data_IF_647076456108
#
_entry.id   IF_647076456108
#
_cell.length_a   1.000
_cell.length_b   1.000
_cell.length_c   1.000
_cell.angle_alpha   90.00
_cell.angle_beta   90.00
_cell.angle_gamma   90.00
#
_symmetry.space_group_name_H-M   'P 1'
#
loop_
_entity.id
_entity.type
_entity.pdbx_description
1 polymer ?
#
# COMPACT_ATOMS: atom_id res chain seq x y z
N UNK A 1 32.06 16.18 -30.71
CA UNK A 1 31.57 16.80 -29.93
C UNK A 1 30.50 15.99 -28.82
N UNK A 2 30.29 15.22 -27.90
CA UNK A 2 29.67 14.72 -26.80
C UNK A 2 28.66 16.26 -26.01
N UNK A 3 27.25 16.35 -26.47
CA UNK A 3 27.10 17.85 -25.84
C UNK A 3 27.41 17.12 -24.28
N UNK A 4 27.97 18.03 -23.59
CA UNK A 4 27.73 18.32 -21.99
C UNK A 4 26.20 18.05 -21.53
N UNK A 5 26.19 17.13 -20.96
CA UNK A 5 24.99 17.28 -20.32
C UNK A 5 24.69 18.18 -18.79
N UNK A 6 24.21 19.26 -18.91
CA UNK A 6 23.84 19.92 -17.91
C UNK A 6 22.80 18.95 -16.60
N UNK A 7 23.25 18.59 -15.76
CA UNK A 7 22.85 18.23 -14.74
C UNK A 7 22.00 19.34 -13.57
N UNK A 8 22.41 20.35 -14.00
CA UNK A 8 22.24 21.39 -12.89
C UNK A 8 20.37 21.50 -12.42
N UNK A 9 19.35 21.34 -13.78
CA UNK A 9 18.39 21.05 -13.44
C UNK A 9 17.67 20.12 -12.52
N UNK A 10 18.61 19.25 -12.50
CA UNK A 10 17.96 18.15 -11.61
C UNK A 10 18.76 18.33 -10.31
N UNK A 11 19.62 19.02 -9.92
CA UNK A 11 20.30 19.33 -8.67
C UNK A 11 19.68 20.76 -8.23
N UNK A 12 18.44 20.39 -7.51
CA UNK A 12 17.61 21.38 -6.97
C UNK A 12 18.04 22.12 -5.60
N UNK A 13 18.68 22.94 -6.18
CA UNK A 13 18.80 24.40 -4.28
C UNK A 13 17.77 24.33 -3.80
N UNK A 14 18.68 23.78 -2.07
CA UNK A 14 17.39 23.60 -1.26
C UNK A 14 17.39 25.26 -0.79
N UNK A 15 15.41 25.91 -0.99
CA UNK A 15 15.92 27.50 -0.41
C UNK A 15 15.23 27.47 1.31
N UNK A 16 16.48 27.77 1.85
CA UNK A 16 15.97 27.65 3.57
C UNK A 16 14.43 28.60 4.12
N UNK A 17 14.44 29.33 3.01
CA UNK A 17 13.09 30.30 3.49
C UNK A 17 12.10 29.76 3.12
N UNK A 18 12.05 28.84 1.95
CA UNK A 18 10.77 28.67 0.83
C UNK A 18 10.07 27.40 1.87
N UNK A 19 11.81 26.51 2.43
CA UNK A 19 11.12 25.14 3.22
C UNK A 19 10.91 25.50 4.60
N UNK A 20 11.24 26.83 5.09
CA UNK A 20 10.93 27.33 6.43
C UNK A 20 9.07 28.08 6.44
N UNK A 21 9.17 28.56 5.56
CA UNK A 21 7.33 29.70 5.25
C UNK A 21 6.49 27.76 4.97
N UNK A 22 6.68 27.27 3.93
CA UNK A 22 6.49 25.82 3.59
C UNK A 22 5.99 24.88 5.19
N UNK A 23 7.13 25.01 5.74
CA UNK A 23 7.05 24.23 6.95
C UNK A 23 6.13 24.80 8.55
N UNK A 24 5.72 26.35 8.09
CA UNK A 24 4.80 27.08 8.96
C UNK A 24 3.71 26.59 8.81
N UNK A 25 3.54 27.24 6.93
CA UNK A 25 1.99 27.19 6.76
C UNK A 25 1.69 25.35 6.99
N UNK A 26 2.38 24.51 6.83
CA UNK A 26 1.73 22.96 6.18
C UNK A 26 1.87 22.32 8.14
N UNK A 27 2.64 22.60 8.87
CA UNK A 27 2.65 21.77 9.99
C UNK A 27 2.35 23.36 11.21
N UNK A 28 2.12 24.25 11.51
CA UNK A 28 2.01 24.80 12.10
C UNK A 28 3.25 24.95 12.99
N UNK A 29 3.51 26.24 13.97
CA UNK A 29 4.37 26.59 15.07
C UNK A 29 4.18 25.63 15.88
N UNK A 30 5.63 24.73 16.56
CA UNK A 30 5.13 24.06 17.83
C UNK A 30 6.18 22.64 17.91
N UNK A 31 5.99 22.34 19.22
CA UNK A 31 7.09 21.34 19.46
C UNK A 31 6.17 19.39 18.70
N UNK A 32 7.04 19.15 18.26
CA UNK A 32 6.89 17.95 17.32
C UNK A 32 8.00 16.88 17.45
N UNK A 33 7.67 16.09 16.86
CA UNK A 33 8.13 14.54 16.68
C UNK A 33 8.83 13.70 15.41
N UNK A 34 9.74 13.84 14.53
CA UNK A 34 10.03 13.24 13.60
C UNK A 34 10.81 11.27 14.22
N UNK A 35 9.75 10.63 12.82
CA UNK A 35 9.68 9.24 13.31
C UNK A 35 10.68 8.62 12.54
N UNK A 36 11.02 7.73 13.03
CA UNK A 36 12.26 7.05 11.76
C UNK A 36 12.22 5.80 12.03
N UNK A 37 11.71 4.95 10.93
CA UNK A 37 11.70 3.74 10.92
C UNK A 37 12.31 2.33 10.18
N UNK A 38 12.72 1.44 10.80
CA UNK A 38 13.41 0.62 10.27
C UNK A 38 13.27 -0.67 10.67
N UNK A 39 13.12 -1.80 9.91
CA UNK A 39 12.95 -3.18 10.06
C UNK A 39 14.74 -4.19 10.38
N UNK A 40 14.05 -5.36 10.83
CA UNK A 40 15.46 -6.41 10.34
C UNK A 40 14.96 -7.72 10.67
N UNK A 41 15.36 -8.72 9.83
CA UNK A 41 15.05 -9.86 9.59
C UNK A 41 16.00 -11.04 10.07
N UNK A 42 15.49 -12.12 10.21
CA UNK A 42 16.83 -13.33 10.53
C UNK A 42 15.69 -14.42 10.04
N UNK A 43 16.04 -15.62 9.44
CA UNK A 43 15.58 -16.85 9.53
C UNK A 43 16.72 -17.75 9.85
N UNK A 44 15.92 -18.95 10.50
CA UNK A 44 16.40 -19.84 10.66
C UNK A 44 15.85 -21.35 10.27
N UNK A 45 16.44 -22.34 9.62
CA UNK A 45 15.92 -23.74 9.63
C UNK A 45 16.33 -24.41 10.78
N UNK A 46 15.77 -25.41 11.45
CA UNK A 46 15.91 -26.20 12.08
C UNK A 46 14.67 -27.34 12.23
N UNK A 47 14.64 -28.99 11.80
CA UNK A 47 14.41 -30.20 11.86
C UNK A 47 13.15 -29.74 10.98
N UNK A 48 13.38 -29.20 9.60
CA UNK A 48 12.18 -29.03 8.74
C UNK A 48 11.53 -27.54 8.77
N UNK A 49 11.47 -27.20 10.04
CA UNK A 49 10.56 -26.00 10.48
C UNK A 49 12.07 -24.81 9.65
N UNK A 50 11.20 -23.70 9.17
CA UNK A 50 12.17 -22.58 9.13
C UNK A 50 11.13 -21.25 10.04
N UNK A 51 11.67 -21.26 11.18
CA UNK A 51 11.66 -19.92 12.05
C UNK A 51 12.08 -18.27 11.43
N UNK A 52 11.01 -17.68 11.28
CA UNK A 52 11.14 -16.35 10.79
C UNK A 52 11.27 -15.52 12.37
N UNK A 53 12.30 -14.42 12.65
CA UNK A 53 12.64 -13.94 13.20
C UNK A 53 12.51 -12.39 12.79
N UNK A 54 11.04 -10.95 12.94
CA UNK A 54 11.13 -9.83 12.32
C UNK A 54 10.69 -9.13 13.55
N UNK A 55 11.75 -8.19 13.77
CA UNK A 55 11.76 -7.00 14.61
C UNK A 55 11.84 -5.53 13.74
N UNK A 56 10.56 -4.96 13.94
CA UNK A 56 10.32 -3.47 13.42
C UNK A 56 10.89 -2.47 14.54
N UNK A 57 11.62 -1.25 14.63
CA UNK A 57 11.64 -0.22 15.76
C UNK A 57 11.34 0.91 14.81
N UNK A 58 10.97 2.02 15.38
CA UNK A 58 10.53 3.18 15.11
C UNK A 58 12.21 4.29 16.52
N UNK A 59 12.64 5.08 15.66
CA UNK A 59 13.38 6.12 16.71
C UNK A 59 12.59 7.39 16.49
N UNK A 60 12.38 8.23 17.62
CA UNK A 60 11.53 9.47 17.65
C UNK A 60 13.17 10.13 17.96
N UNK A 61 12.87 11.62 16.99
CA UNK A 61 13.41 12.94 17.48
C UNK A 61 12.84 14.42 17.60
N UNK A 62 12.86 15.03 18.51
CA UNK A 62 11.96 16.48 18.72
C UNK A 62 12.25 17.25 17.59
N UNK A 63 11.48 17.59 17.30
CA UNK A 63 11.17 18.82 16.04
C UNK A 63 10.81 20.30 16.38
N UNK A 64 11.46 21.12 16.69
CA UNK A 64 11.10 22.89 16.58
C UNK A 64 11.06 23.13 15.54
N UNK A 65 9.58 23.90 15.32
CA UNK A 65 9.32 24.74 14.34
C UNK A 65 8.45 25.68 15.11
N UNK A 66 9.36 26.95 14.49
CA UNK A 66 9.04 28.57 14.88
C UNK A 66 8.98 29.42 13.52
N UNK A 67 8.87 30.29 13.72
CA UNK A 67 9.21 31.80 12.86
C UNK A 67 9.89 31.69 11.96
N UNK A 68 11.13 31.62 12.22
CA UNK A 68 12.57 31.66 12.28
C UNK A 68 13.38 30.98 11.97
N UNK A 69 13.00 29.69 12.18
CA UNK A 69 13.87 28.53 12.39
C UNK A 69 13.35 27.00 12.38
N UNK A 70 13.19 25.89 11.73
CA UNK A 70 13.24 24.70 12.11
C UNK A 70 14.25 23.96 12.25
N UNK A 71 14.28 23.48 13.73
CA UNK A 71 15.58 22.41 14.25
C UNK A 71 14.72 21.20 14.81
N UNK A 72 15.90 19.83 14.32
CA UNK A 72 15.99 18.63 14.88
C UNK A 72 16.74 18.42 15.90
N UNK A 73 16.31 17.35 17.20
CA UNK A 73 17.05 17.48 18.33
C UNK A 73 17.79 15.69 18.45
N UNK A 74 18.77 15.84 17.05
CA UNK A 74 19.44 14.26 17.15
C UNK A 74 20.06 13.97 18.06
N UNK A 75 20.28 14.91 19.45
CA UNK A 75 20.91 14.08 20.64
C UNK A 75 19.79 13.84 21.66
N UNK A 76 18.72 14.12 21.82
CA UNK A 76 17.65 13.53 22.14
C UNK A 76 17.02 12.55 21.42
N UNK A 77 17.55 11.53 20.63
CA UNK A 77 16.45 10.42 19.84
C UNK A 77 16.31 9.09 21.05
N UNK A 78 15.21 8.62 21.04
CA UNK A 78 14.45 7.89 21.82
C UNK A 78 14.02 6.48 21.16
N UNK A 79 14.11 5.50 21.23
CA UNK A 79 13.23 4.41 20.91
C UNK A 79 12.00 4.50 21.99
N UNK A 80 11.13 4.45 21.49
CA UNK A 80 9.66 4.60 22.37
C UNK A 80 9.29 3.18 22.08
N UNK A 81 8.67 2.43 22.90
CA UNK A 81 8.05 1.17 23.03
C UNK A 81 7.06 0.30 22.34
N UNK A 82 6.17 1.88 22.21
CA UNK A 82 4.89 1.49 21.16
C UNK A 82 5.25 1.75 19.83
N UNK A 83 6.47 1.99 19.36
CA UNK A 83 7.16 2.01 18.25
C UNK A 83 7.98 0.47 17.98
N UNK A 84 7.47 -0.47 18.64
CA UNK A 84 8.56 -1.64 18.39
C UNK A 84 7.09 -2.68 18.26
N UNK A 85 7.57 -3.43 17.04
CA UNK A 85 6.86 -4.96 16.78
C UNK A 85 7.77 -5.82 16.26
N UNK A 86 7.40 -6.87 16.65
CA UNK A 86 8.20 -8.26 16.74
C UNK A 86 7.01 -9.38 16.57
N UNK A 87 7.64 -10.00 15.66
CA UNK A 87 6.86 -11.37 15.05
C UNK A 87 7.96 -12.95 15.36
N UNK A 88 7.83 -13.66 15.48
CA UNK A 88 8.16 -15.05 15.63
C UNK A 88 7.27 -15.91 15.01
N UNK A 89 7.75 -16.17 13.31
CA UNK A 89 6.81 -17.20 12.90
C UNK A 89 7.04 -18.68 12.25
N UNK A 90 7.00 -19.65 12.68
CA UNK A 90 7.33 -20.79 12.55
C UNK A 90 6.72 -21.32 11.53
N UNK A 91 7.17 -22.04 10.28
CA UNK A 91 6.83 -22.43 8.90
C UNK A 91 7.28 -23.60 8.89
N UNK A 92 6.70 -24.95 8.64
CA UNK A 92 7.39 -26.02 8.11
C UNK A 92 7.34 -25.59 6.45
N UNK A 93 8.51 -26.71 6.38
CA UNK A 93 8.98 -27.09 4.60
C UNK A 93 8.27 -26.80 3.57
N UNK A 94 7.10 -27.63 4.30
CA UNK A 94 5.54 -28.27 3.31
C UNK A 94 5.24 -27.11 3.21
N UNK A 95 4.37 -26.75 4.75
CA UNK A 95 3.90 -25.11 4.00
C UNK A 95 4.10 -23.74 3.48
N UNK A 96 5.58 -24.08 3.27
CA UNK A 96 6.50 -22.71 2.44
C UNK A 96 6.01 -22.71 1.13
N UNK A 97 5.95 -24.33 0.52
CA UNK A 97 5.00 -24.29 -1.01
C UNK A 97 3.70 -23.21 -1.48
N UNK A 98 2.51 -23.21 0.04
CA UNK A 98 1.30 -22.57 -0.25
C UNK A 98 1.85 -21.26 0.27
N UNK A 99 2.41 -20.71 1.18
CA UNK A 99 2.84 -19.34 1.47
C UNK A 99 3.63 -18.72 -0.18
N UNK A 100 4.52 -19.37 -0.78
CA UNK A 100 4.77 -19.03 -1.61
C UNK A 100 4.13 -19.08 -3.36
N UNK A 101 2.59 -19.79 -2.87
CA UNK A 101 2.10 -20.44 -4.37
C UNK A 101 2.71 -21.26 -5.24
N UNK A 102 3.94 -21.84 -4.94
CA UNK A 102 5.08 -22.67 -5.86
C UNK A 102 4.51 -23.21 -6.74
N UNK A 103 3.02 -23.52 -7.27
CA UNK A 103 2.87 -23.94 -8.14
C UNK A 103 2.74 -23.26 -9.24
N UNK A 104 3.12 -22.12 -9.68
CA UNK A 104 3.43 -20.65 -10.07
C UNK A 104 5.17 -20.65 -10.43
N UNK A 105 5.91 -21.42 -9.99
CA UNK A 105 7.54 -20.81 -10.14
C UNK A 105 8.44 -22.14 -11.02
N UNK A 106 8.81 -22.41 -12.06
CA UNK A 106 9.53 -23.24 -12.24
C UNK A 106 11.31 -23.03 -11.80
N UNK A 107 11.28 -24.22 -11.73
CA UNK A 107 12.82 -24.55 -11.18
C UNK A 107 13.71 -23.81 -10.27
N UNK A 108 13.66 -24.93 -9.09
CA UNK A 108 14.57 -25.01 -7.99
C UNK A 108 15.76 -23.97 -7.56
N UNK A 109 16.05 -23.29 -8.63
CA UNK A 109 17.18 -21.94 -8.38
C UNK A 109 16.61 -20.85 -7.77
N UNK A 110 15.50 -21.21 -7.23
CA UNK A 110 14.37 -20.25 -6.80
C UNK A 110 14.02 -19.89 -5.87
N UNK A 111 13.86 -21.64 -4.87
CA UNK A 111 13.52 -21.66 -4.03
C UNK A 111 14.15 -20.67 -2.55
N UNK A 112 15.23 -20.77 -2.28
CA UNK A 112 16.38 -20.10 -1.30
C UNK A 112 15.54 -18.29 -1.28
N UNK A 113 15.93 -17.81 -2.50
CA UNK A 113 15.38 -16.61 -2.42
C UNK A 113 13.78 -16.47 -2.71
N UNK A 114 13.10 -16.91 -2.85
CA UNK A 114 11.23 -16.96 -2.20
C UNK A 114 11.41 -17.38 -1.01
N UNK A 115 12.14 -17.92 -0.45
CA UNK A 115 12.27 -18.03 1.11
C UNK A 115 12.52 -17.01 1.79
N UNK A 116 13.41 -16.47 1.52
CA UNK A 116 14.03 -14.87 1.70
C UNK A 116 12.91 -14.02 1.46
N UNK A 117 12.12 -13.72 0.46
CA UNK A 117 11.22 -13.52 0.52
C UNK A 117 9.71 -13.07 0.86
N UNK A 118 9.43 -14.25 1.95
CA UNK A 118 8.73 -14.56 3.00
C UNK A 118 8.91 -13.62 3.84
N UNK A 119 9.99 -13.16 4.97
CA UNK A 119 10.32 -12.48 5.68
C UNK A 119 10.53 -11.29 5.46
N UNK A 120 11.02 -10.72 4.16
CA UNK A 120 11.37 -9.53 3.79
C UNK A 120 9.57 -8.93 3.58
N UNK A 121 8.73 -9.41 2.87
CA UNK A 121 7.32 -9.03 2.76
C UNK A 121 6.84 -8.59 3.93
N UNK A 122 7.00 -9.97 5.27
CA UNK A 122 6.60 -9.47 6.63
C UNK A 122 7.19 -8.29 7.15
N UNK A 123 8.74 -8.57 7.02
CA UNK A 123 9.46 -7.03 7.56
C UNK A 123 8.85 -5.56 6.73
N UNK A 124 8.39 -5.78 5.93
CA UNK A 124 8.28 -4.70 4.99
C UNK A 124 6.72 -4.11 5.24
N UNK A 125 5.55 -4.89 5.52
CA UNK A 125 4.67 -5.01 6.13
C UNK A 125 4.50 -4.00 7.45
N UNK A 126 5.57 -4.98 8.28
CA UNK A 126 5.73 -4.77 10.02
C UNK A 126 6.22 -2.95 9.71
N UNK A 127 6.73 -2.60 8.80
CA UNK A 127 7.41 -1.33 8.87
C UNK A 127 6.55 -0.18 8.50
N UNK A 128 5.31 -0.37 6.96
CA UNK A 128 4.15 0.07 7.11
C UNK A 128 3.24 0.47 8.35
N UNK A 129 3.34 -0.99 8.50
CA UNK A 129 1.87 -1.01 9.83
C UNK A 129 2.54 -0.05 11.07
N UNK A 130 4.03 0.24 11.23
CA UNK A 130 3.92 0.98 12.27
C UNK A 130 4.03 2.39 12.12
N UNK A 131 4.40 2.69 10.87
CA UNK A 131 4.25 4.11 9.91
C UNK A 131 2.08 4.65 10.18
N UNK A 132 1.78 3.36 9.74
CA UNK A 132 0.29 4.24 9.48
C UNK A 132 -0.13 4.00 10.99
N UNK A 133 -0.12 2.89 11.82
CA UNK A 133 -0.16 3.27 13.36
C UNK A 133 0.14 4.80 13.64
N UNK A 134 1.32 4.98 13.64
CA UNK A 134 1.88 6.75 13.94
C UNK A 134 1.04 7.78 13.16
N UNK A 135 0.53 7.42 12.24
CA UNK A 135 0.18 8.48 11.75
C UNK A 135 -1.59 8.70 12.00
N UNK A 136 -2.43 7.43 11.94
CA UNK A 136 -3.60 7.61 12.44
C UNK A 136 -3.75 7.80 14.02
N UNK A 137 -2.77 7.41 15.21
CA UNK A 137 -2.58 7.19 16.58
C UNK A 137 -1.87 8.79 17.20
N UNK A 138 -0.66 9.18 16.67
CA UNK A 138 0.26 9.86 17.40
C UNK A 138 0.26 11.16 16.61
N UNK A 139 -0.52 12.20 17.71
CA UNK A 139 -0.44 13.70 16.86
C UNK A 139 0.73 13.98 17.33
N UNK A 140 1.57 13.71 17.95
CA UNK A 140 2.85 14.91 18.17
C UNK A 140 3.66 14.37 17.53
N UNK A 141 3.81 13.33 16.35
CA UNK A 141 4.65 12.82 15.20
C UNK A 141 4.19 13.62 13.90
N UNK A 142 5.00 14.67 12.97
CA UNK A 142 4.22 15.38 12.11
C UNK A 142 5.69 14.80 10.85
N UNK A 143 6.51 14.15 11.15
CA UNK A 143 7.61 13.97 9.99
C UNK A 143 7.79 12.10 10.07
N UNK A 144 7.28 11.58 9.07
CA UNK A 144 7.84 10.01 9.23
C UNK A 144 8.63 9.06 8.36
N UNK A 145 9.77 9.01 8.80
CA UNK A 145 10.79 8.43 7.91
C UNK A 145 11.05 7.40 7.58
N UNK A 146 11.06 6.23 6.01
CA UNK A 146 10.94 4.85 6.02
C UNK A 146 12.59 5.07 5.33
N UNK A 147 12.89 3.84 5.51
CA UNK A 147 14.19 3.27 4.90
C UNK A 147 13.78 2.96 3.65
N UNK A 148 13.11 3.10 2.57
CA UNK A 148 13.06 2.91 1.12
C UNK A 148 12.18 3.86 0.74
N UNK A 149 11.95 3.80 -0.77
CA UNK A 149 11.84 4.88 -1.05
C UNK A 149 10.34 4.38 -1.64
N UNK A 150 8.88 5.30 -1.68
CA UNK A 150 7.89 4.96 -2.36
C UNK A 150 7.37 4.45 -3.32
N UNK A 151 8.50 5.23 -4.48
CA UNK A 151 7.92 4.62 -6.13
C UNK A 151 8.20 3.63 -5.93
N UNK A 152 9.40 2.60 -5.24
CA UNK A 152 10.25 1.92 -6.06
C UNK A 152 9.16 0.49 -5.09
N UNK A 153 8.28 0.84 -4.42
CA UNK A 153 7.87 0.14 -3.11
C UNK A 153 6.44 -0.40 -3.99
N UNK A 154 5.81 1.28 -4.32
CA UNK A 154 4.09 0.79 -4.72
C UNK A 154 4.22 0.45 -6.10
N UNK A 155 4.86 0.44 -7.50
CA UNK A 155 4.65 -0.31 -8.65
C UNK A 155 5.38 -1.80 -8.42
N UNK A 156 6.06 -2.58 -8.17
CA UNK A 156 5.79 -4.09 -7.31
C UNK A 156 4.36 -4.60 -6.41
N UNK A 157 4.23 -3.82 -5.64
CA UNK A 157 3.00 -4.49 -5.14
C UNK A 157 1.99 -3.92 -5.69
N UNK A 158 1.75 -2.67 -6.63
CA UNK A 158 0.24 -2.76 -7.56
C UNK A 158 0.28 -3.91 -8.72
N UNK A 159 1.63 -4.26 -9.52
CA UNK A 159 1.87 -5.19 -9.91
C UNK A 159 1.45 -6.82 -9.51
N UNK A 160 1.66 -7.25 -8.37
CA UNK A 160 1.51 -8.52 -7.84
C UNK A 160 0.33 -8.05 -7.36
N UNK A 161 -0.98 -6.90 -6.65
CA UNK A 161 -2.18 -6.79 -6.99
C UNK A 161 -3.23 -7.23 -8.33
N UNK A 162 -2.29 -7.10 -9.25
CA UNK A 162 -3.23 -6.91 -10.81
C UNK A 162 -3.03 -8.32 -10.49
N UNK A 163 -1.73 -9.25 -10.25
CA UNK A 163 -1.67 -10.90 -10.78
C UNK A 163 -2.70 -11.58 -10.35
N UNK A 164 -2.81 -10.91 -8.59
CA UNK A 164 -3.83 -11.33 -7.61
C UNK A 164 -5.36 -11.22 -8.35
N UNK A 165 -5.83 -9.98 -8.87
CA UNK A 165 -7.06 -9.95 -9.33
C UNK A 165 -7.33 -10.51 -10.71
N UNK A 166 -6.19 -10.59 -11.72
CA UNK A 166 -6.49 -11.28 -13.11
C UNK A 166 -6.12 -12.57 -13.14
N UNK A 167 -5.18 -13.04 -12.79
CA UNK A 167 -5.00 -14.74 -12.94
C UNK A 167 -4.68 -15.37 -11.27
N UNK A 168 -4.99 -14.91 -10.60
CA UNK A 168 -5.28 -15.51 -8.58
C UNK A 168 -6.70 -15.81 -8.63
N UNK A 169 -7.65 -15.16 -9.29
CA UNK A 169 -9.06 -15.07 -8.90
C UNK A 169 -9.69 -14.34 -7.20
N UNK A 170 -8.50 -13.31 -7.59
CA UNK A 170 -8.83 -12.57 -6.38
C UNK A 170 -7.54 -12.86 -5.01
N UNK A 171 -7.10 -14.45 -4.92
CA UNK A 171 -6.02 -14.80 -4.16
C UNK A 171 -6.97 -15.17 -2.89
N UNK A 172 -6.31 -15.24 -1.54
CA UNK A 172 -6.67 -15.72 -0.48
C UNK A 172 -8.46 -14.54 -0.28
N UNK A 173 -8.15 -13.52 -0.61
CA UNK A 173 -8.97 -12.48 -0.25
C UNK A 173 -10.86 -12.63 -0.64
N UNK A 174 -10.37 -13.20 -1.97
CA UNK A 174 -11.97 -13.87 -2.43
C UNK A 174 -12.09 -14.62 -1.82
N UNK A 175 -11.79 -15.19 -1.35
CA UNK A 175 -12.08 -16.91 -0.92
C UNK A 175 -12.28 -17.49 0.93
N UNK A 176 -11.99 -16.18 1.59
CA UNK A 176 -12.28 -15.98 3.11
C UNK A 176 -13.29 -14.81 3.72
N UNK A 177 -14.11 -15.04 4.45
CA UNK A 177 -14.79 -14.64 5.38
C UNK A 177 -14.11 -13.68 6.47
N UNK A 178 -14.01 -12.42 6.64
CA UNK A 178 -13.14 -12.21 8.03
C UNK A 178 -14.63 -11.12 8.64
N UNK A 179 -14.93 -11.72 10.11
CA UNK A 179 -15.67 -10.82 10.99
C UNK A 179 -17.19 -10.68 9.85
N UNK A 180 -17.58 -11.83 8.80
CA UNK A 180 -18.93 -11.33 8.23
C UNK A 180 -18.84 -10.66 7.26
N UNK A 181 -17.00 -10.21 6.92
CA UNK A 181 -16.94 -9.48 5.70
C UNK A 181 -16.19 -10.10 4.68
N UNK A 182 -16.76 -10.39 3.50
CA UNK A 182 -15.83 -11.12 2.61
C UNK A 182 -15.89 -9.98 1.22
N UNK A 183 -14.40 -10.14 0.54
CA UNK A 183 -13.98 -9.41 -0.37
C UNK A 183 -14.35 -9.91 -1.84
N UNK A 184 -14.58 -8.93 -2.98
CA UNK A 184 -15.11 -9.57 -4.37
C UNK A 184 -13.39 -8.89 -4.83
N UNK A 185 -13.88 -9.57 -6.34
CA UNK A 185 -12.68 -8.88 -7.12
C UNK A 185 -12.92 -7.43 -7.63
N UNK A 186 -14.02 -6.38 -7.66
CA UNK A 186 -14.81 -5.94 -7.77
C UNK A 186 -13.75 -4.61 -6.65
N UNK A 187 -13.94 -5.02 -5.65
CA UNK A 187 -13.59 -4.41 -3.74
C UNK A 187 -12.02 -4.13 -4.56
N UNK A 188 -11.00 -5.30 -4.74
CA UNK A 188 -9.54 -5.41 -4.77
C UNK A 188 -9.67 -4.26 -6.43
N UNK A 189 -9.90 -4.09 -6.89
CA UNK A 189 -9.48 -3.49 -8.17
C UNK A 189 -10.16 -2.46 -7.95
N UNK A 190 -11.31 -1.73 -7.34
CA UNK A 190 -11.40 -0.25 -6.76
C UNK A 190 -10.48 -0.23 -6.04
N UNK A 191 -9.92 -0.73 -4.92
CA UNK A 191 -8.57 -0.71 -3.97
C UNK A 191 -7.24 -0.28 -4.77
N UNK A 192 -7.09 -0.88 -5.80
CA UNK A 192 -6.53 -0.80 -6.86
C UNK A 192 -5.85 0.59 -7.47
N UNK A 193 -7.38 0.57 -8.10
CA UNK A 193 -7.21 1.99 -9.11
C UNK A 193 -7.64 3.27 -8.07
N UNK A 194 -8.47 3.26 -7.09
CA UNK A 194 -9.43 4.33 -6.82
C UNK A 194 -8.76 4.64 -5.82
N UNK A 195 -7.94 3.65 -4.86
CA UNK A 195 -7.36 3.39 -3.33
C UNK A 195 -8.71 3.86 -2.44
N UNK A 196 -8.52 5.56 -1.67
CA UNK A 196 -9.37 5.99 -0.79
C UNK A 196 -10.66 6.16 -1.82
N UNK A 197 -10.30 6.45 -2.38
CA UNK A 197 -11.27 7.70 -3.44
C UNK A 197 -11.19 8.94 -3.02
N UNK A 198 -10.42 9.17 -2.96
CA UNK A 198 -10.02 10.92 -2.21
C UNK A 198 -9.47 11.61 -3.16
N UNK A 199 -8.90 11.40 -4.26
CA UNK A 199 -8.58 12.17 -5.57
C UNK A 199 -9.42 11.53 -7.04
N UNK A 200 -9.44 12.16 -7.82
CA UNK A 200 -10.01 12.28 -9.21
C UNK A 200 -8.88 11.53 -9.83
N UNK A 201 -9.34 10.38 -10.69
CA UNK A 201 -8.41 10.11 -11.50
C UNK A 201 -8.09 10.62 -12.89
N UNK A 202 -7.56 10.86 -13.25
CA UNK A 202 -6.92 12.06 -14.69
C UNK A 202 -7.96 11.00 -15.70
N UNK A 203 -8.61 11.31 -16.78
CA UNK A 203 -9.38 10.97 -17.57
C UNK A 203 -8.39 10.75 -19.11
N UNK A 204 -7.49 9.89 -18.75
CA UNK A 204 -6.23 9.68 -19.92
C UNK A 204 -6.41 8.07 -19.66
N UNK A 205 -5.45 7.32 -20.97
CA UNK A 205 -4.99 6.04 -20.29
C UNK A 205 -4.13 5.91 -19.71
N UNK A 206 -3.70 4.73 -18.54
CA UNK A 206 -4.82 3.75 -18.86
C UNK A 206 -6.37 3.78 -17.62
N UNK A 207 -6.56 4.90 -16.86
CA UNK A 207 -7.41 5.70 -16.03
C UNK A 207 -8.71 5.64 -16.38
N UNK A 208 -8.72 5.91 -17.99
CA UNK A 208 -10.34 6.05 -18.35
C UNK A 208 -11.63 5.60 -17.88
N UNK A 209 -11.26 4.25 -17.70
CA UNK A 209 -12.35 3.40 -17.20
C UNK A 209 -12.69 3.59 -15.83
N UNK A 210 -11.75 3.33 -15.34
CA UNK A 210 -12.17 3.91 -13.79
C UNK A 210 -12.14 5.33 -13.22
N UNK A 211 -11.95 6.13 -13.99
CA UNK A 211 -12.39 7.33 -13.23
C UNK A 211 -14.18 7.54 -14.23
N UNK A 212 -14.65 6.75 -15.18
CA UNK A 212 -16.32 6.57 -15.02
C UNK A 212 -16.41 5.70 -13.98
N UNK A 213 -16.09 4.78 -13.58
CA UNK A 213 -16.53 4.42 -12.54
C UNK A 213 -16.62 4.66 -11.08
N UNK A 214 -15.13 5.42 -10.73
CA UNK A 214 -15.01 6.61 -9.82
C UNK A 214 -16.22 8.05 -9.77
N UNK A 215 -16.51 7.87 -11.21
CA UNK A 215 -17.81 8.76 -11.03
C UNK A 215 -19.10 8.30 -10.57
N UNK A 216 -19.47 7.13 -10.79
CA UNK A 216 -20.29 6.06 -10.89
C UNK A 216 -20.82 6.14 -9.03
N UNK A 217 -19.19 6.03 -8.49
CA UNK A 217 -19.24 5.94 -7.08
C UNK A 217 -19.63 6.97 -6.18
N UNK A 218 -18.77 8.50 -7.05
CA UNK A 218 -19.33 9.54 -6.03
C UNK A 218 -20.60 10.18 -6.35
N UNK A 219 -21.46 9.48 -7.46
CA UNK A 219 -22.84 9.72 -7.73
C UNK A 219 -23.79 8.68 -6.72
N UNK A 220 -23.08 7.96 -5.82
CA UNK A 220 -24.20 7.50 -4.82
C UNK A 220 -24.01 5.88 -5.30
N UNK A 221 -23.10 5.45 -6.70
CA UNK A 221 -23.58 3.75 -7.16
C UNK A 221 -24.45 3.59 -8.46
N UNK A 222 -25.28 5.19 -8.91
CA UNK A 222 -25.68 5.03 -10.22
C UNK A 222 -25.35 6.20 -10.74
N UNK A 223 -25.43 6.43 -12.17
CA UNK A 223 -25.50 7.66 -13.25
C UNK A 223 -25.74 7.00 -14.43
N UNK A 224 -26.72 8.59 -14.74
CA UNK A 224 -27.37 8.30 -16.51
C UNK A 224 -25.99 8.21 -17.36
N UNK A 225 -26.56 7.39 -18.05
CA UNK A 225 -25.66 7.80 -19.73
C UNK A 225 -25.60 9.37 -20.12
N UNK A 226 -26.83 10.00 -20.53
CA UNK A 226 -26.10 11.63 -20.72
C UNK A 226 -25.50 12.23 -19.64
N UNK A 227 -25.06 11.81 -18.59
CA UNK A 227 -24.27 12.50 -17.64
C UNK A 227 -22.92 12.15 -18.06
N UNK A 228 -22.74 10.93 -17.98
CA UNK A 228 -21.18 9.94 -18.48
C UNK A 228 -20.73 10.73 -19.79
N UNK A 229 -21.62 10.75 -20.52
CA UNK A 229 -21.78 11.08 -22.25
C UNK A 229 -20.92 12.47 -21.94
N UNK A 230 -22.01 13.23 -21.92
CA UNK A 230 -21.20 14.51 -21.30
C UNK A 230 -19.99 15.13 -20.69
N UNK A 231 -19.74 14.46 -19.76
CA UNK A 231 -18.67 14.58 -18.99
C UNK A 231 -17.17 14.22 -19.60
N UNK A 232 -17.47 12.56 -19.71
CA UNK A 232 -16.20 12.08 -20.92
C UNK A 232 -15.83 11.82 -22.00
N UNK A 233 -17.13 12.44 -22.72
CA UNK A 233 -17.03 12.49 -24.40
C UNK A 233 -17.07 11.00 -25.06
N UNK A 234 -17.79 10.08 -24.33
CA UNK A 234 -17.47 8.75 -24.75
C UNK A 234 -18.78 8.36 -24.67
N UNK A 235 -19.38 7.48 -26.08
CA UNK A 235 -20.83 6.56 -25.97
C UNK A 235 -21.06 6.09 -25.30
N UNK A 236 -22.43 5.94 -24.84
CA UNK A 236 -22.92 4.76 -23.82
C UNK A 236 -22.57 3.31 -24.51
N UNK A 237 -22.73 3.39 -25.47
CA UNK A 237 -21.88 1.69 -26.33
C UNK A 237 -20.95 1.24 -25.55
N UNK A 238 -19.92 2.36 -25.97
CA UNK A 238 -18.33 2.58 -25.57
C UNK A 238 -17.82 1.94 -23.88
N UNK A 239 -19.43 2.47 -23.47
CA UNK A 239 -19.17 2.60 -21.42
C UNK A 239 -19.88 1.20 -21.21
N UNK A 240 -20.88 0.72 -21.97
CA UNK A 240 -21.56 -0.41 -21.70
C UNK A 240 -20.52 -1.12 -21.64
N UNK A 241 -20.13 -1.18 -23.11
CA UNK A 241 -19.23 -2.54 -23.93
C UNK A 241 -17.55 -2.78 -23.27
N UNK A 242 -17.23 -1.44 -22.28
CA UNK A 242 -16.18 -1.79 -21.54
C UNK A 242 -16.09 -2.03 -19.71
N UNK A 243 -17.33 -1.33 -19.77
CA UNK A 243 -17.42 -2.20 -17.93
C UNK A 243 -18.20 -3.56 -18.31
N UNK A 244 -19.16 -4.17 -19.26
CA UNK A 244 -19.75 -5.87 -18.91
C UNK A 244 -17.97 -5.77 -19.51
N UNK A 245 -17.61 -6.17 -20.50
CA UNK A 245 -16.26 -6.83 -20.77
C UNK A 245 -15.50 -6.66 -19.25
N UNK A 246 -15.02 -5.81 -18.55
CA UNK A 246 -14.73 -5.77 -17.22
C UNK A 246 -15.07 -6.90 -16.34
N UNK A 247 -16.10 -6.54 -16.20
CA UNK A 247 -17.05 -6.93 -14.82
C UNK A 247 -17.27 -8.39 -15.42
N UNK A 248 -17.79 -9.18 -16.34
CA UNK A 248 -18.23 -10.41 -16.98
C UNK A 248 -16.96 -11.00 -16.98
N UNK A 249 -15.91 -10.81 -17.81
CA UNK A 249 -14.65 -11.54 -18.20
C UNK A 249 -13.86 -11.67 -16.86
N UNK A 250 -13.21 -10.76 -16.04
CA UNK A 250 -12.51 -10.37 -15.07
C UNK A 250 -12.92 -10.18 -13.75
N UNK A 251 -14.37 -10.07 -13.39
CA UNK A 251 -14.74 -9.60 -11.77
C UNK A 251 -15.44 -10.61 -11.45
N UNK A 252 -15.99 -11.19 -12.08
CA UNK A 252 -16.94 -13.19 -11.65
C UNK A 252 -18.66 -11.64 -11.75
N UNK A 253 -18.92 -10.92 -12.18
CA UNK A 253 -19.73 -10.22 -12.19
C UNK A 253 -20.04 -9.46 -10.51
N UNK A 254 -19.02 -8.72 -9.94
CA UNK A 254 -19.55 -8.43 -8.70
C UNK A 254 -19.21 -6.63 -8.77
N UNK A 255 -19.28 -6.06 -10.23
CA UNK A 255 -18.75 -4.95 -9.91
C UNK A 255 -20.54 -3.79 -10.17
N UNK A 256 -21.28 -4.59 -11.27
CA UNK A 256 -22.45 -3.84 -12.06
C UNK A 256 -23.78 -4.81 -11.06
N UNK A 257 -24.56 -4.28 -11.21
CA UNK A 257 -25.89 -4.74 -10.56
C UNK A 257 -26.33 -4.60 -11.69
N UNK A 258 -27.12 -3.69 -12.32
CA UNK A 258 -27.96 -3.59 -13.74
C UNK A 258 -27.83 -2.47 -14.22
N UNK A 259 -27.99 -2.61 -16.02
CA UNK A 259 -27.95 -1.67 -16.65
C UNK A 259 -28.92 -0.76 -17.21
N UNK A 260 -29.64 -0.09 -16.42
CA UNK A 260 -30.73 0.02 -17.06
C UNK A 260 -31.03 1.21 -18.59
N UNK A 261 -32.36 1.56 -19.04
CA UNK A 261 -32.47 1.67 -20.05
C UNK A 261 -31.99 3.40 -20.26
N UNK A 262 -31.43 3.81 -19.02
CA UNK A 262 -31.04 5.63 -18.75
C UNK A 262 -29.83 5.87 -18.12
N UNK A 263 -29.63 4.63 -17.48
CA UNK A 263 -27.87 4.63 -16.82
C UNK A 263 -27.60 3.70 -16.38
N UNK A 264 -26.17 3.37 -15.27
CA UNK A 264 -26.26 1.96 -14.92
C UNK A 264 -26.03 2.25 -13.28
N UNK A 265 -26.13 1.12 -12.48
CA UNK A 265 -26.46 0.50 -11.50
C UNK A 265 -24.71 -0.46 -11.17
N UNK A 266 -24.14 0.43 -9.90
CA UNK A 266 -23.55 -1.00 -9.54
C UNK A 266 -23.93 -1.33 -8.04
N UNK A 267 -23.31 -2.53 -8.02
CA UNK A 267 -23.20 -3.16 -7.27
C UNK A 267 -23.46 -2.42 -5.41
N UNK A 268 -24.13 -2.52 -4.84
CA UNK A 268 -24.38 -1.47 -3.80
C UNK A 268 -22.85 -2.05 -2.42
N UNK A 269 -22.64 -3.64 -2.66
CA UNK A 269 -22.09 -4.24 -1.90
C UNK A 269 -20.27 -3.88 -2.19
N UNK A 270 -20.22 -3.02 -3.65
CA UNK A 270 -18.67 -2.70 -3.98
C UNK A 270 -19.11 -0.90 -3.62
N UNK A 271 -19.73 -0.38 -2.95
CA UNK A 271 -19.77 0.56 -2.24
C UNK A 271 -18.78 1.45 -1.17
N UNK A 272 -19.32 0.08 -0.46
CA UNK A 272 -18.18 0.52 0.96
C UNK A 272 -16.55 -0.57 0.74
N UNK A 273 -16.12 -0.56 -0.05
CA UNK A 273 -15.00 -1.42 -0.59
C UNK A 273 -13.73 -1.06 0.19
N UNK A 274 -13.51 0.23 0.58
CA UNK A 274 -12.43 0.81 1.45
C UNK A 274 -12.44 0.18 2.56
N UNK A 275 -13.85 0.30 3.43
CA UNK A 275 -13.71 0.10 4.76
C UNK A 275 -13.36 -1.41 5.28
N UNK A 276 -14.09 -2.43 4.14
CA UNK A 276 -13.45 -3.50 4.21
C UNK A 276 -11.90 -3.88 3.72
N UNK A 277 -11.31 -3.07 3.05
CA UNK A 277 -10.14 -2.98 2.65
C UNK A 277 -9.61 -2.79 3.93
N UNK A 278 -9.44 -1.96 4.83
CA UNK A 278 -8.63 -1.20 5.98
C UNK A 278 -9.15 -2.10 6.62
N UNK A 279 -10.33 -2.95 7.06
CA UNK A 279 -10.75 -4.05 8.15
C UNK A 279 -9.87 -5.24 8.03
N UNK A 280 -9.46 -5.47 6.55
CA UNK A 280 -8.31 -6.48 6.40
C UNK A 280 -6.73 -6.02 6.79
N UNK A 281 -6.74 -4.80 6.54
CA UNK A 281 -5.14 -4.44 6.59
C UNK A 281 -5.02 -4.73 8.17
N UNK A 282 -6.18 -3.59 9.01
CA UNK A 282 -5.86 -4.29 10.31
C UNK A 282 -6.09 -5.26 10.75
N UNK A 283 -6.71 -6.41 10.48
CA UNK A 283 -6.96 -7.86 11.09
C UNK A 283 -5.54 -8.34 11.07
N UNK A 284 -4.94 -8.03 9.33
CA UNK A 284 -3.91 -9.12 9.32
C UNK A 284 -2.42 -8.71 10.10
N UNK A 285 -3.08 -6.96 10.29
CA UNK A 285 -1.66 -6.43 11.60
C UNK A 285 -1.71 -7.04 12.76
N UNK A 286 -2.52 -7.16 13.08
CA UNK A 286 -3.49 -7.59 14.91
C UNK A 286 -2.79 -8.97 14.79
N UNK A 287 -3.52 -9.40 13.18
CA UNK A 287 -2.98 -11.31 13.68
C UNK A 287 -1.39 -11.74 13.29
N UNK A 288 -0.37 -10.84 12.81
CA UNK A 288 0.68 -10.89 12.79
C UNK A 288 1.87 -10.48 14.03
N UNK A 289 1.65 -9.45 14.78
CA UNK A 289 2.43 -8.94 15.88
C UNK A 289 1.23 -8.65 16.61
N UNK A 290 0.10 -8.48 16.92
CA UNK A 290 -0.26 -8.96 18.47
C UNK A 290 -1.24 -10.08 18.85
N UNK A 291 -1.77 -10.93 18.22
CA UNK A 291 -2.39 -11.93 18.60
C UNK A 291 -2.44 -13.07 19.47
N UNK A 292 -2.49 -13.58 20.50
CA UNK A 292 -2.47 -14.97 21.55
C UNK A 292 -2.28 -16.05 20.65
N UNK A 293 -1.43 -16.86 20.89
CA UNK A 293 -0.52 -18.01 19.89
C UNK A 293 -1.17 -19.02 19.67
N UNK A 294 -2.93 -18.66 19.43
CA UNK A 294 -4.46 -19.94 19.48
C UNK A 294 -4.12 -20.19 18.33
N UNK A 295 -3.45 -19.27 17.18
CA UNK A 295 -3.17 -19.55 15.80
C UNK A 295 -2.25 -19.07 15.27
N UNK A 296 -1.78 -19.68 14.05
CA UNK A 296 -0.43 -19.35 13.29
C UNK A 296 -0.47 -17.72 12.81
N UNK A 297 0.28 -17.18 12.91
CA UNK A 297 0.32 -15.45 12.54
C UNK A 297 -0.19 -15.63 10.92
N UNK A 298 0.09 -16.03 10.23
CA UNK A 298 0.17 -15.97 8.58
C UNK A 298 -1.56 -16.60 8.27
N UNK A 299 -1.75 -17.35 9.11
CA UNK A 299 -3.65 -17.87 8.52
C UNK A 299 -4.64 -16.68 8.50
N UNK A 300 -5.16 -16.71 7.91
CA UNK A 300 -6.13 -15.61 7.96
C UNK A 300 -7.83 -16.20 7.00
N UNK A 301 -8.47 -16.56 8.13
CA UNK A 301 -9.58 -18.20 8.20
C UNK A 301 -8.88 -19.10 7.83
N UNK A 302 -10.30 -19.89 8.14
CA UNK A 302 -10.09 -21.34 7.63
C UNK A 302 -8.76 -22.02 7.12
N UNK A 303 -7.71 -21.93 8.06
CA UNK A 303 -6.65 -22.32 7.77
C UNK A 303 -5.81 -21.78 6.50
N UNK A 304 -6.36 -20.96 5.92
CA UNK A 304 -5.59 -20.14 4.58
C UNK A 304 -4.93 -19.46 4.64
N UNK A 305 -3.65 -19.97 4.27
CA UNK A 305 -2.20 -19.03 4.26
C UNK A 305 -2.36 -17.46 3.88
N UNK A 306 -1.91 -16.69 3.95
CA UNK A 306 -1.48 -15.50 3.60
C UNK A 306 -0.04 -15.56 2.87
N UNK A 307 0.03 -15.20 1.56
CA UNK A 307 1.08 -15.65 0.70
C UNK A 307 1.69 -14.14 0.19
N UNK A 308 2.88 -14.33 0.01
CA UNK A 308 3.31 -12.61 -0.05
C UNK A 308 2.93 -11.89 -1.24
N UNK A 309 2.45 -12.08 -2.21
CA UNK A 309 1.37 -11.13 -3.02
C UNK A 309 0.58 -10.89 -1.73
N UNK A 310 -0.13 -11.20 -1.13
CA UNK A 310 -1.24 -10.88 -0.62
C UNK A 310 -0.95 -10.07 0.20
N UNK A 311 0.42 -10.36 1.03
CA UNK A 311 1.27 -8.92 2.28
C UNK A 311 1.58 -7.86 1.70
N UNK A 312 2.16 -7.95 0.07
CA UNK A 312 2.26 -6.77 -0.97
C UNK A 312 1.45 -6.36 -0.82
N UNK A 313 0.10 -6.67 -1.38
CA UNK A 313 -1.28 -5.92 -1.87
C UNK A 313 -2.09 -5.23 -0.68
N UNK A 314 -1.88 -6.00 0.28
CA UNK A 314 -2.32 -5.43 2.01
C UNK A 314 -1.49 -4.10 2.14
N UNK A 315 -0.24 -4.19 2.26
CA UNK A 315 1.14 -3.37 1.90
C UNK A 315 0.37 -2.02 1.38
N UNK A 316 0.37 -2.01 -0.06
CA UNK A 316 -0.13 -0.99 -0.92
C UNK A 316 -1.32 -0.73 -0.62
N UNK A 317 -2.08 -0.80 -0.13
CA UNK A 317 -3.67 -0.37 0.51
C UNK A 317 -3.44 0.44 1.70
N UNK A 318 -2.68 -0.08 2.41
CA UNK A 318 -1.58 0.52 4.03
C UNK A 318 -1.47 1.51 3.36
N UNK A 319 -0.51 1.80 2.40
CA UNK A 319 0.32 2.97 1.65
C UNK A 319 -0.96 3.83 1.38
N UNK A 320 -1.53 3.64 0.42
CA UNK A 320 -2.49 4.64 0.11
C UNK A 320 -3.50 5.25 1.32
N UNK A 321 -3.76 4.47 2.12
CA UNK A 321 -4.85 4.96 3.31
C UNK A 321 -3.66 6.01 4.55
N UNK A 322 -2.35 5.26 4.55
CA UNK A 322 -1.53 6.18 5.24
C UNK A 322 -1.35 7.33 4.45
N UNK A 323 -1.47 7.63 3.53
CA UNK A 323 -0.74 9.06 2.36
C UNK A 323 -2.23 9.87 2.82
N UNK A 324 -3.16 9.17 2.59
CA UNK A 324 -4.46 10.32 2.61
C UNK A 324 -4.74 10.66 4.65
N UNK A 325 -4.27 9.94 5.43
CA UNK A 325 -4.72 10.17 6.70
C UNK A 325 -3.20 11.33 7.06
N UNK A 326 -2.38 11.19 6.30
CA UNK A 326 -0.86 11.92 6.48
C UNK A 326 -1.24 13.69 5.89
N UNK A 327 -1.93 13.29 5.00
CA UNK A 327 -2.86 14.49 4.12
C UNK A 327 -3.95 15.48 5.58
N UNK A 328 -4.82 14.38 5.92
CA UNK A 328 -5.68 14.90 6.73
C UNK A 328 -5.50 15.61 8.01
N UNK A 329 -3.71 15.46 8.13
CA UNK A 329 -3.16 15.16 9.84
C UNK A 329 -2.09 16.13 9.61
N UNK A 330 -2.24 16.93 8.54
CA UNK A 330 -0.47 17.37 8.17
C UNK A 330 0.55 17.14 8.23
N UNK A 331 0.61 15.25 8.55
CA UNK A 331 2.13 15.00 8.26
C UNK A 331 2.90 14.71 6.76
N UNK A 332 3.74 14.27 7.31
CA UNK A 332 5.01 14.60 6.28
C UNK A 332 5.65 13.07 6.01
N UNK A 333 5.26 12.17 4.84
CA UNK A 333 5.59 10.81 4.80
C UNK A 333 7.10 11.03 3.86
N UNK A 334 8.06 10.48 4.89
CA UNK A 334 9.28 10.94 3.38
C UNK A 334 9.82 9.55 3.45
N UNK A 335 9.90 8.51 2.00
CA UNK A 335 10.68 7.38 1.81
C UNK A 335 12.21 7.80 1.56
N UNK A 336 13.13 7.33 1.81
CA UNK A 336 14.73 7.36 2.11
C UNK A 336 14.94 6.29 1.11
N UNK A 337 16.31 6.85 -0.28
CA UNK A 337 16.68 5.53 -0.83
C UNK A 337 18.42 5.77 -0.52
N UNK A 338 18.62 4.58 -0.14
CA UNK A 338 20.01 4.17 0.58
C UNK A 338 21.12 3.60 -0.26
N UNK A 339 22.12 3.89 -0.23
CA UNK A 339 23.35 3.48 -1.64
C UNK A 339 22.98 2.76 -2.71
N UNK A 340 22.38 1.19 -2.31
CA UNK A 340 22.00 0.63 -3.92
C UNK A 340 20.97 1.30 -4.46
N UNK A 341 20.09 2.12 -3.92
CA UNK A 341 18.67 2.63 -4.83
C UNK A 341 19.46 4.07 -5.62
N UNK A 342 20.38 4.62 -4.82
CA UNK A 342 20.73 5.86 -5.05
C UNK A 342 21.59 5.48 -6.32
N UNK A 343 22.48 4.76 -6.11
CA UNK A 343 23.71 4.19 -7.20
C UNK A 343 22.94 4.10 -8.34
N UNK A 344 21.72 2.97 -8.79
CA UNK A 344 20.79 2.82 -9.93
C UNK A 344 19.82 3.48 -10.10
N UNK A 345 19.34 4.86 -9.46
CA UNK A 345 19.00 5.92 -10.02
C UNK A 345 19.99 6.92 -10.84
N UNK A 346 21.26 6.70 -10.01
CA UNK A 346 22.41 7.59 -10.55
C UNK A 346 22.68 7.31 -11.79
N UNK A 347 22.78 5.68 -12.21
CA UNK A 347 23.25 5.22 -12.77
C UNK A 347 22.11 4.88 -14.67
N UNK A 348 20.98 5.46 -14.15
CA UNK A 348 20.13 5.18 -14.94
C UNK A 348 19.25 6.92 -15.33
N UNK A 349 20.09 7.90 -14.87
CA UNK A 349 19.92 9.13 -15.27
C UNK A 349 21.20 10.07 -15.40
N UNK A 350 22.17 9.13 -15.28
CA UNK A 350 23.54 9.76 -15.72
C UNK A 350 24.27 9.05 -16.50
N UNK A 351 24.39 9.07 -18.15
CA UNK A 351 24.67 8.03 -18.66
C UNK A 351 26.51 7.95 -18.54
#
# INVERSE_FOLDING_TARGET
MKAELDFKPLIRQLDHNLALETALEYFGEGDYKVLGIDGSMVHKERLEIIILYIAIAGFTAPIFIRKNHVAVDLKNVSREDKYVLSAIIPLWLEDVTDVLKLHEIGLSRSLDAAIEGIPFSIMTFGEFYLGYKAVKEDESVRIILFDRPFASTIHPYQRDLRKLIFDGDGGVFTKVEIDGIRLSKADLLLGLYLGPNVYKLPFRKPYKLYSIIQEIILNGGESRYSELEKKFKVSRDKIIKHLKRLDEEYLNNTLVDEYTYDGIVLNKDVLNYWDKIKHLVEVVGLNIFKMPITRHPLYLGNDIWIGTKELNSITLFMIYDMIKEALNRNKLLVGIGKDTYVTDITRSILP
#
